data_IF_512997067871
#
_entry.id   IF_512997067871
#
_cell.length_a   1.000
_cell.length_b   1.000
_cell.length_c   1.000
_cell.angle_alpha   90.00
_cell.angle_beta   90.00
_cell.angle_gamma   90.00
#
_symmetry.space_group_name_H-M   'P 1'
#
loop_
_entity.id
_entity.type
_entity.pdbx_description
1 polymer ?
#
# COMPACT_ATOMS: atom_id res chain seq x y z
N UNK A 1 -15.21 -20.84 -29.03
CA UNK A 1 -13.26 -21.22 -28.27
C UNK A 1 -13.81 -20.39 -27.02
N UNK A 2 -13.90 -20.95 -25.59
CA UNK A 2 -14.85 -20.69 -24.21
C UNK A 2 -13.63 -19.98 -23.57
N UNK A 3 -13.85 -18.78 -22.81
CA UNK A 3 -13.66 -17.92 -22.21
C UNK A 3 -13.87 -18.50 -20.89
N UNK A 4 -12.99 -19.13 -19.74
CA UNK A 4 -12.89 -19.58 -18.89
C UNK A 4 -11.76 -18.98 -17.76
N UNK A 5 -11.62 -18.94 -17.04
CA UNK A 5 -10.84 -18.92 -15.53
C UNK A 5 -9.53 -18.14 -15.53
N UNK A 6 -9.29 -17.13 -14.74
CA UNK A 6 -7.91 -16.45 -14.25
C UNK A 6 -8.81 -15.99 -12.54
N UNK A 7 -8.78 -17.10 -11.73
CA UNK A 7 -9.08 -16.47 -10.44
C UNK A 7 -8.00 -15.69 -10.14
N UNK A 8 -7.97 -14.64 -9.59
CA UNK A 8 -6.93 -13.47 -8.78
C UNK A 8 -6.61 -14.40 -7.45
N UNK A 9 -5.22 -15.17 -7.48
CA UNK A 9 -4.42 -15.57 -6.60
C UNK A 9 -4.31 -14.31 -5.70
N UNK A 10 -4.81 -15.06 -4.26
CA UNK A 10 -4.59 -14.63 -2.68
C UNK A 10 -2.67 -14.60 -2.66
N UNK A 11 -1.99 -13.93 -2.54
CA UNK A 11 -0.34 -13.48 -1.93
C UNK A 11 -0.41 -11.95 -1.33
N UNK A 12 -0.20 -12.68 -0.30
CA UNK A 12 0.64 -12.93 0.73
C UNK A 12 0.00 -13.59 2.10
N UNK A 13 0.22 -15.00 2.22
CA UNK A 13 -0.15 -15.00 3.84
C UNK A 13 1.54 -16.19 4.56
N UNK A 14 2.29 -15.19 4.35
CA UNK A 14 3.32 -16.16 4.69
C UNK A 14 4.60 -15.40 5.48
N UNK A 15 4.96 -15.11 6.63
CA UNK A 15 6.56 -15.21 7.43
C UNK A 15 6.55 -13.73 8.82
N UNK A 16 6.08 -14.90 9.64
CA UNK A 16 6.98 -14.35 11.20
C UNK A 16 6.80 -15.26 12.01
N UNK A 17 6.97 -16.56 12.07
CA UNK A 17 7.27 -17.90 13.02
C UNK A 17 9.08 -17.47 13.52
N UNK A 18 8.69 -16.22 14.30
CA UNK A 18 10.27 -16.48 15.78
C UNK A 18 9.54 -17.14 16.65
N UNK A 19 10.70 -17.80 16.45
CA UNK A 19 10.60 -19.05 17.78
C UNK A 19 11.65 -18.28 18.56
N UNK A 20 11.29 -17.77 19.39
CA UNK A 20 12.58 -17.04 20.75
C UNK A 20 12.40 -18.26 21.82
N UNK A 21 13.33 -18.66 21.65
CA UNK A 21 14.14 -19.51 22.82
C UNK A 21 14.73 -18.91 23.57
N UNK A 22 13.74 -18.52 24.92
CA UNK A 22 14.74 -17.94 25.90
C UNK A 22 14.82 -18.90 26.95
N UNK A 23 16.24 -18.89 26.98
CA UNK A 23 16.98 -19.86 27.74
C UNK A 23 17.20 -19.60 29.23
N UNK A 24 16.38 -20.01 30.08
CA UNK A 24 16.12 -19.74 31.48
C UNK A 24 17.64 -19.72 32.34
N UNK A 25 17.28 -18.30 32.37
CA UNK A 25 18.35 -18.12 33.35
C UNK A 25 18.42 -17.57 34.86
N UNK A 26 18.64 -18.08 35.56
CA UNK A 26 18.59 -18.21 37.45
C UNK A 26 18.78 -16.58 37.34
N UNK A 27 17.52 -15.78 38.16
CA UNK A 27 17.29 -14.78 38.74
C UNK A 27 16.51 -14.82 39.98
N UNK A 28 16.58 -15.61 40.78
CA UNK A 28 16.17 -15.96 42.20
C UNK A 28 16.23 -14.64 43.01
N UNK A 29 15.89 -13.61 43.08
CA UNK A 29 15.63 -12.51 44.07
C UNK A 29 14.07 -12.27 44.39
N UNK A 30 14.27 -12.94 46.33
CA UNK A 30 12.92 -13.02 46.63
C UNK A 30 12.92 -10.81 47.35
N UNK A 31 11.97 -10.63 47.02
CA UNK A 31 12.12 -9.71 48.38
C UNK A 31 10.14 -9.11 48.31
N UNK A 32 10.03 -9.01 49.06
CA UNK A 32 8.56 -8.39 49.89
C UNK A 32 7.17 -7.99 48.90
N UNK A 33 5.78 -8.63 49.52
CA UNK A 33 5.03 -8.14 49.73
C UNK A 33 5.06 -6.66 50.26
N UNK A 34 4.66 -5.44 49.15
CA UNK A 34 4.16 -4.54 49.48
C UNK A 34 3.02 -3.68 48.14
N UNK A 35 1.96 -4.27 48.90
CA UNK A 35 1.06 -3.69 47.92
C UNK A 35 1.20 -2.20 48.19
N UNK A 36 0.90 -1.31 46.78
CA UNK A 36 0.69 -0.38 46.62
C UNK A 36 0.86 -0.75 45.09
N UNK A 37 -0.52 -1.18 44.24
CA UNK A 37 -0.49 -0.91 42.93
C UNK A 37 -0.63 0.90 42.70
N UNK A 38 0.25 1.05 42.38
CA UNK A 38 -0.37 2.61 42.23
C UNK A 38 -0.49 2.75 40.69
N UNK A 39 -1.70 2.69 40.53
CA UNK A 39 -2.01 2.48 39.05
C UNK A 39 -2.55 3.93 38.78
N UNK A 40 -1.32 4.71 38.84
CA UNK A 40 -1.39 6.30 38.46
C UNK A 40 -1.88 6.24 37.09
N UNK A 41 -3.11 7.09 37.02
CA UNK A 41 -4.06 7.25 35.77
C UNK A 41 -2.74 8.15 35.10
N UNK A 42 -1.69 8.93 35.29
CA UNK A 42 -1.30 9.77 34.43
C UNK A 42 0.00 9.07 33.94
N UNK A 43 0.68 7.85 34.46
CA UNK A 43 1.22 7.06 33.94
C UNK A 43 0.42 6.02 32.87
N UNK A 44 -0.24 5.78 33.35
CA UNK A 44 -0.86 4.94 32.10
C UNK A 44 -1.69 5.84 30.74
N UNK A 45 -1.89 6.57 30.88
CA UNK A 45 -2.63 7.75 30.54
C UNK A 45 -0.92 7.91 29.17
N UNK A 46 0.05 8.16 29.47
CA UNK A 46 1.23 8.32 29.33
C UNK A 46 1.72 7.51 28.32
N UNK A 47 1.55 6.21 29.25
CA UNK A 47 1.70 4.68 28.20
C UNK A 47 0.83 4.44 26.79
N UNK A 48 -0.15 5.14 27.13
CA UNK A 48 -1.74 4.53 26.49
C UNK A 48 -0.77 5.72 24.83
N UNK A 49 -0.93 6.82 25.26
CA UNK A 49 -0.41 7.99 24.59
C UNK A 49 0.91 7.59 23.03
N UNK A 50 1.82 7.23 24.12
CA UNK A 50 2.85 6.32 23.42
C UNK A 50 2.47 5.62 22.61
N UNK A 51 2.17 4.18 22.92
CA UNK A 51 1.51 3.53 22.23
C UNK A 51 0.39 3.26 20.83
N UNK A 52 -0.49 4.75 21.49
CA UNK A 52 -1.02 5.12 20.26
C UNK A 52 -0.44 5.83 18.99
N UNK A 53 0.58 6.19 19.69
CA UNK A 53 1.69 7.02 18.41
C UNK A 53 2.59 6.15 17.68
N UNK A 54 2.85 5.26 18.37
CA UNK A 54 3.49 3.87 17.51
C UNK A 54 2.58 3.31 16.36
N UNK A 55 1.47 3.36 17.04
CA UNK A 55 0.85 2.81 15.83
C UNK A 55 0.27 3.40 14.95
N UNK A 56 -0.10 4.47 15.54
CA UNK A 56 -0.44 5.81 14.30
C UNK A 56 0.68 6.41 13.23
N UNK A 57 2.07 6.10 13.53
CA UNK A 57 3.27 5.76 12.75
C UNK A 57 3.49 4.74 12.22
N UNK A 58 3.20 3.40 12.85
CA UNK A 58 3.23 1.84 11.72
C UNK A 58 2.17 1.92 10.47
N UNK A 59 0.41 2.62 10.95
CA UNK A 59 -0.56 2.49 9.74
C UNK A 59 0.24 3.84 8.95
N UNK A 60 0.56 4.75 9.00
CA UNK A 60 1.10 5.36 8.24
C UNK A 60 2.03 4.90 7.24
N UNK A 61 3.01 4.27 7.57
CA UNK A 61 4.03 3.42 6.79
C UNK A 61 3.31 2.47 6.01
N UNK A 62 2.43 1.64 6.90
CA UNK A 62 1.71 0.87 5.56
C UNK A 62 0.81 1.48 4.56
N UNK A 63 -0.05 2.02 5.05
CA UNK A 63 -0.61 2.70 3.98
C UNK A 63 0.18 3.85 3.02
N UNK A 64 1.48 3.99 3.23
CA UNK A 64 2.05 4.33 2.33
C UNK A 64 2.83 3.87 1.42
N UNK A 65 3.21 2.77 1.54
CA UNK A 65 3.20 1.64 1.44
C UNK A 65 2.24 0.71 0.52
N UNK A 66 1.09 0.44 1.10
CA UNK A 66 -0.37 0.03 -0.01
C UNK A 66 0.10 1.18 -1.13
N UNK A 67 -0.42 2.84 -0.90
CA UNK A 67 -0.45 3.62 -2.16
C UNK A 67 0.65 3.47 -3.07
N UNK A 68 2.04 3.34 -2.52
CA UNK A 68 3.28 2.85 -3.85
C UNK A 68 2.92 1.54 -4.44
N UNK A 69 2.38 0.58 -3.87
CA UNK A 69 2.05 -0.67 -4.41
C UNK A 69 0.51 -0.77 -5.23
N UNK A 70 0.11 0.36 -4.76
CA UNK A 70 -1.27 0.73 -5.82
C UNK A 70 -0.75 1.64 -7.07
N UNK A 71 -0.21 2.39 -7.18
CA UNK A 71 0.18 3.14 -8.12
C UNK A 71 1.21 1.77 -9.53
N UNK A 72 1.86 1.25 -8.53
CA UNK A 72 3.02 0.53 -9.68
C UNK A 72 1.66 -0.60 -10.43
N UNK A 73 0.60 -0.84 -9.62
CA UNK A 73 -0.36 -1.58 -10.49
C UNK A 73 -0.77 -0.86 -11.17
N UNK A 74 -1.71 0.13 -11.17
CA UNK A 74 -1.79 0.70 -12.03
C UNK A 74 -1.63 1.19 -13.20
N UNK A 75 0.11 1.50 -12.96
CA UNK A 75 0.82 1.85 -14.23
C UNK A 75 1.03 0.27 -14.87
N UNK A 76 0.91 -0.75 -14.45
CA UNK A 76 0.93 -2.05 -15.19
C UNK A 76 -0.23 -2.24 -16.14
N UNK A 77 -1.32 -1.87 -15.59
CA UNK A 77 -2.71 -1.45 -16.27
C UNK A 77 -2.69 -0.60 -17.58
N UNK A 78 -2.35 0.40 -17.44
CA UNK A 78 -1.66 1.10 -18.37
C UNK A 78 -0.78 0.82 -19.09
N UNK A 79 -0.22 0.64 -19.04
CA UNK A 79 0.87 -0.73 -19.92
C UNK A 79 0.37 -1.63 -20.91
N UNK A 80 -0.71 -2.12 -20.53
CA UNK A 80 -1.67 -3.27 -20.56
C UNK A 80 -2.37 -2.84 -21.67
N UNK A 81 -3.04 -1.49 -21.32
CA UNK A 81 -4.03 -0.85 -22.61
C UNK A 81 -3.22 -0.63 -23.18
N UNK A 82 -1.66 0.99 -23.54
CA UNK A 82 -1.21 0.88 -24.54
C UNK A 82 -0.80 -0.69 -25.80
N UNK A 83 -0.63 -1.77 -25.22
CA UNK A 83 -0.72 -2.87 -25.86
C UNK A 83 -1.52 -3.52 -26.46
N UNK A 84 -2.65 -3.22 -25.60
CA UNK A 84 -3.83 -3.69 -26.48
C UNK A 84 -4.36 -2.67 -27.42
N UNK A 85 -4.19 -1.01 -27.64
CA UNK A 85 -4.35 -0.27 -28.51
C UNK A 85 -3.30 -0.24 -29.73
N UNK A 86 -2.16 -1.07 -29.26
CA UNK A 86 -1.07 -1.18 -30.40
C UNK A 86 -1.60 -2.96 -30.95
N UNK A 87 -2.39 -3.79 -30.52
CA UNK A 87 -2.89 -4.47 -31.74
C UNK A 87 -4.23 -4.12 -31.99
N UNK A 88 -4.76 -3.60 -31.91
CA UNK A 88 -5.70 -2.93 -32.87
C UNK A 88 -5.49 -1.68 -33.96
N UNK A 89 -4.52 -1.02 -33.76
CA UNK A 89 -4.04 -0.06 -34.71
C UNK A 89 -3.37 -1.12 -36.28
N UNK A 90 -2.64 -2.45 -35.17
CA UNK A 90 -2.37 -3.34 -35.90
C UNK A 90 -3.03 -3.87 -36.83
N UNK A 91 -4.27 -4.26 -36.47
CA UNK A 91 -5.41 -4.94 -36.56
C UNK A 91 -5.98 -4.30 -37.49
N UNK A 92 -6.15 -2.56 -37.69
CA UNK A 92 -6.66 -1.63 -38.50
C UNK A 92 -6.21 -1.85 -39.93
N UNK A 93 -4.61 -2.23 -40.32
CA UNK A 93 -3.93 -2.15 -41.07
C UNK A 93 -4.16 -3.39 -42.11
N UNK A 94 -4.80 -4.61 -41.58
CA UNK A 94 -5.16 -5.70 -42.45
C UNK A 94 -6.71 -5.45 -42.33
N UNK A 95 -7.77 -4.65 -41.83
CA UNK A 95 -8.77 -4.45 -42.47
C UNK A 95 -9.49 -3.46 -43.89
N UNK A 96 -10.42 -3.90 -44.30
CA UNK A 96 -11.61 -2.64 -45.04
C UNK A 96 -11.45 -1.90 -44.23
N UNK A 97 -12.23 -0.63 -44.84
CA UNK A 97 -12.48 0.68 -44.61
C UNK A 97 -13.06 1.30 -43.40
N UNK A 98 -14.03 0.10 -43.01
CA UNK A 98 -14.94 0.12 -42.52
C UNK A 98 -14.35 -0.49 -40.78
N UNK A 99 -13.99 -1.46 -40.98
CA UNK A 99 -13.11 -2.30 -39.70
C UNK A 99 -12.08 -1.46 -39.45
N UNK A 100 -11.11 -0.65 -40.07
CA UNK A 100 -10.14 -0.14 -39.99
C UNK A 100 -10.52 1.25 -39.33
N UNK A 101 -11.92 1.34 -39.56
CA UNK A 101 -11.97 3.14 -38.36
C UNK A 101 -12.64 2.77 -36.99
N UNK A 102 -13.29 1.28 -36.69
CA UNK A 102 -13.56 0.56 -35.77
C UNK A 102 -12.43 0.43 -35.34
N UNK A 103 -11.45 -0.37 -35.79
CA UNK A 103 -10.04 -0.55 -35.13
C UNK A 103 -9.55 0.08 -34.32
N UNK A 104 -9.29 1.48 -35.26
CA UNK A 104 -8.37 2.57 -34.84
C UNK A 104 -9.25 3.35 -33.43
N UNK A 105 -10.36 3.24 -33.43
CA UNK A 105 -11.73 4.34 -32.39
C UNK A 105 -11.22 3.24 -31.09
N UNK A 106 -11.23 1.64 -31.30
CA UNK A 106 -10.56 0.90 -29.95
C UNK A 106 -9.30 1.53 -29.78
N UNK A 107 -8.15 1.44 -30.42
CA UNK A 107 -7.12 2.10 -30.14
C UNK A 107 -7.11 3.69 -29.55
N UNK A 108 -7.89 4.06 -29.86
CA UNK A 108 -7.84 5.52 -29.48
C UNK A 108 -8.48 5.35 -27.74
N UNK A 109 -9.36 4.68 -27.90
CA UNK A 109 -10.22 4.31 -26.33
C UNK A 109 -9.03 3.85 -25.67
N UNK A 110 -8.43 2.46 -25.61
CA UNK A 110 -7.16 2.05 -24.86
C UNK A 110 -6.32 3.47 -24.41
N UNK A 111 -5.63 3.64 -25.29
CA UNK A 111 -4.76 5.09 -25.13
C UNK A 111 -5.07 5.97 -24.29
N UNK A 112 -6.77 6.70 -24.37
CA UNK A 112 -7.22 7.08 -23.33
C UNK A 112 -6.89 6.95 -21.90
N UNK A 113 -7.79 5.71 -21.78
CA UNK A 113 -7.46 4.18 -20.77
C UNK A 113 -6.09 4.58 -19.87
N UNK A 114 -5.18 3.97 -21.05
CA UNK A 114 -3.68 4.25 -20.46
C UNK A 114 -3.27 5.83 -19.48
N UNK A 115 -3.94 6.76 -20.31
CA UNK A 115 -3.51 7.85 -19.62
C UNK A 115 -4.37 8.02 -18.41
N UNK A 116 -5.68 7.58 -18.08
CA UNK A 116 -5.83 8.11 -16.79
C UNK A 116 -5.38 7.13 -16.09
N UNK A 117 -5.00 5.86 -16.10
CA UNK A 117 -4.40 4.81 -15.22
C UNK A 117 -2.47 5.89 -15.24
N UNK A 118 -2.28 6.02 -15.95
CA UNK A 118 -1.45 6.97 -15.49
C UNK A 118 -0.93 8.13 -15.08
N UNK A 119 -2.38 8.78 -14.84
CA UNK A 119 -2.62 9.98 -13.99
C UNK A 119 -3.11 9.46 -12.69
N UNK A 120 -3.71 8.34 -12.76
CA UNK A 120 -3.97 7.99 -11.07
C UNK A 120 -2.87 7.10 -10.75
N UNK A 121 -1.91 6.41 -11.23
CA UNK A 121 -0.53 6.01 -10.71
C UNK A 121 0.34 7.16 -10.17
N UNK A 122 0.44 8.36 -10.55
CA UNK A 122 0.84 9.33 -10.32
C UNK A 122 0.31 10.41 -9.15
N UNK A 123 -0.85 10.55 -8.90
CA UNK A 123 -1.81 10.77 -7.93
C UNK A 123 -1.67 9.80 -6.66
N UNK A 124 -1.37 8.53 -6.41
CA UNK A 124 -1.14 7.54 -5.58
C UNK A 124 0.35 7.74 -5.46
N UNK A 125 1.25 8.42 -6.44
CA UNK A 125 1.99 8.56 -5.77
C UNK A 125 2.84 9.60 -4.76
N UNK A 126 2.45 10.62 -5.42
CA UNK A 126 2.02 12.52 -4.86
C UNK A 126 1.15 11.61 -3.25
N UNK A 127 0.28 10.92 -3.49
CA UNK A 127 -0.16 10.85 -1.74
C UNK A 127 0.75 9.75 -0.74
N UNK A 128 1.46 9.03 -1.13
CA UNK A 128 2.41 8.09 -0.46
C UNK A 128 3.39 9.39 -0.07
N UNK A 129 3.91 9.63 -0.95
CA UNK A 129 4.84 11.28 -0.54
C UNK A 129 4.79 12.45 0.46
N UNK A 130 3.27 12.98 0.21
CA UNK A 130 2.66 13.97 0.94
C UNK A 130 2.49 13.82 2.62
N UNK A 131 2.16 12.17 2.66
CA UNK A 131 2.13 11.75 4.23
C UNK A 131 3.13 12.06 4.84
N UNK A 132 4.19 11.95 4.26
CA UNK A 132 5.75 12.00 4.95
C UNK A 132 5.59 13.36 5.48
N UNK A 133 5.31 14.43 5.12
CA UNK A 133 5.56 16.17 5.15
C UNK A 133 4.53 16.63 6.07
N UNK A 134 3.68 15.65 6.91
CA UNK A 134 2.77 16.48 7.97
C UNK A 134 2.86 16.37 9.16
N UNK A 135 4.19 15.57 9.49
CA UNK A 135 3.96 15.12 11.53
C UNK A 135 5.71 15.80 11.94
N UNK A 136 6.60 15.97 11.44
CA UNK A 136 7.49 16.61 12.24
C UNK A 136 7.39 18.12 12.47
N UNK A 137 6.38 18.75 13.25
CA UNK A 137 6.77 19.86 14.12
C UNK A 137 6.90 19.18 15.34
N UNK A 138 8.17 19.50 15.94
CA UNK A 138 8.22 19.02 17.14
C UNK A 138 7.47 19.64 18.38
N UNK A 139 6.90 19.42 19.22
CA UNK A 139 5.88 20.46 20.15
C UNK A 139 6.87 22.03 20.07
N UNK A 140 6.86 22.91 20.27
CA UNK A 140 7.46 24.19 20.79
C UNK A 140 7.84 23.61 22.23
N UNK A 141 8.92 23.68 22.43
CA UNK A 141 9.80 23.47 23.92
C UNK A 141 9.07 24.74 24.18
N UNK A 142 8.43 24.43 25.42
CA UNK A 142 8.25 25.48 26.52
C UNK A 142 8.91 25.41 27.98
N UNK A 143 9.80 26.49 26.87
CA UNK A 143 11.14 27.63 27.88
C UNK A 143 9.88 28.51 28.67
#
# INVERSE_FOLDING_TARGET
>A
MSFSDFRFIAVCRANSRVRIQVEEKDTSMAYSESGWEDDDPLTRAIEQAFCAGKRAAQASRAAQAAQRSAADTVEKSADSHERCATTYDEAARHCGPAGRRDNREHAARHRQFARQDREMAEQLRQMAESYSAGYYAPPPSLL
#
